data_IF_653780883141
#
_entry.id   IF_653780883141
#
_cell.length_a   1.000
_cell.length_b   1.000
_cell.length_c   1.000
_cell.angle_alpha   90.00
_cell.angle_beta   90.00
_cell.angle_gamma   90.00
#
_symmetry.space_group_name_H-M   'P 1'
#
loop_
_entity.id
_entity.type
_entity.pdbx_description
1 polymer ?
#
# COMPACT_ATOMS: atom_id res chain seq x y z
N UNK A 1 -59.50 -41.89 16.76
CA UNK A 1 -60.49 -40.64 17.40
C UNK A 1 -60.26 -38.98 17.32
N UNK A 2 -60.68 -38.20 16.79
CA UNK A 2 -60.86 -36.95 17.37
C UNK A 2 -59.44 -35.70 17.73
N UNK A 3 -59.64 -34.72 17.63
CA UNK A 3 -59.61 -33.47 16.79
C UNK A 3 -59.70 -32.38 17.08
N UNK A 4 -58.75 -31.62 16.01
CA UNK A 4 -58.26 -29.94 15.99
C UNK A 4 -58.39 -29.51 17.05
N UNK A 5 -57.16 -28.57 16.90
CA UNK A 5 -57.10 -26.87 16.08
C UNK A 5 -58.23 -25.77 17.04
N UNK A 6 -57.44 -25.13 17.09
CA UNK A 6 -57.70 -23.72 17.08
C UNK A 6 -58.12 -22.92 18.34
N UNK A 7 -57.33 -21.22 18.34
CA UNK A 7 -57.89 -19.96 18.72
C UNK A 7 -57.67 -19.71 19.98
N UNK A 8 -56.86 -18.75 20.44
CA UNK A 8 -56.79 -17.38 20.37
C UNK A 8 -57.71 -16.69 21.02
N UNK A 9 -57.53 -15.89 22.42
CA UNK A 9 -57.95 -14.80 22.73
C UNK A 9 -56.67 -13.62 23.48
N UNK A 10 -56.13 -12.54 22.27
CA UNK A 10 -56.37 -11.43 22.16
C UNK A 10 -57.37 -10.49 23.46
N UNK A 11 -57.01 -9.59 24.20
CA UNK A 11 -56.13 -8.20 23.62
C UNK A 11 -55.65 -7.95 25.35
N UNK A 12 -54.25 -6.96 25.26
CA UNK A 12 -54.85 -5.10 24.86
C UNK A 12 -54.08 -4.95 26.32
N UNK A 13 -53.31 -3.65 25.67
CA UNK A 13 -53.17 -2.44 24.71
C UNK A 13 -51.66 -1.58 24.89
N UNK A 14 -51.28 -1.19 23.96
CA UNK A 14 -50.75 0.11 23.21
C UNK A 14 -49.87 0.74 23.85
N UNK A 15 -48.68 1.09 23.46
CA UNK A 15 -48.19 2.61 23.12
C UNK A 15 -46.76 1.92 22.50
N UNK A 16 -45.98 1.98 21.07
CA UNK A 16 -46.20 3.07 19.72
C UNK A 16 -45.43 3.53 19.86
N UNK A 17 -44.38 4.43 19.00
CA UNK A 17 -44.07 5.11 18.84
C UNK A 17 -42.65 5.51 19.21
N UNK A 18 -41.38 5.22 18.77
CA UNK A 18 -41.37 5.07 16.90
C UNK A 18 -39.81 4.66 16.64
N UNK A 19 -39.81 3.79 15.48
CA UNK A 19 -38.35 3.58 14.46
C UNK A 19 -38.16 4.96 14.35
N UNK A 20 -36.42 5.38 13.77
CA UNK A 20 -36.13 4.62 12.38
C UNK A 20 -34.34 4.06 12.83
N UNK A 21 -34.28 2.70 12.68
CA UNK A 21 -33.51 2.30 11.80
C UNK A 21 -31.90 3.42 11.31
N UNK A 22 -31.14 2.65 11.34
CA UNK A 22 -29.66 2.88 10.37
C UNK A 22 -28.83 3.52 11.38
N UNK A 23 -27.66 3.27 11.86
CA UNK A 23 -26.40 3.18 12.05
C UNK A 23 -25.44 2.88 12.75
N UNK A 24 -25.44 1.11 12.52
CA UNK A 24 -24.83 0.18 13.41
C UNK A 24 -23.42 -0.09 13.07
N UNK A 25 -23.06 0.18 11.67
CA UNK A 25 -21.80 0.84 10.50
C UNK A 25 -20.64 1.35 11.04
N UNK A 26 -20.54 2.59 11.63
CA UNK A 26 -19.76 3.53 11.81
C UNK A 26 -19.07 3.62 13.37
N UNK A 27 -19.74 2.53 14.22
CA UNK A 27 -18.78 2.88 15.28
C UNK A 27 -17.45 2.00 15.71
N UNK A 28 -17.00 1.26 15.04
CA UNK A 28 -15.75 0.15 14.24
C UNK A 28 -14.82 1.50 13.94
N UNK A 29 -15.08 2.34 12.88
CA UNK A 29 -14.31 2.75 12.12
C UNK A 29 -13.32 4.07 13.06
N UNK A 30 -14.55 4.54 13.58
CA UNK A 30 -13.75 5.54 14.93
C UNK A 30 -13.04 4.96 16.07
N UNK A 31 -12.88 3.92 16.38
CA UNK A 31 -11.88 2.97 17.68
C UNK A 31 -10.79 2.93 17.22
N UNK A 32 -9.69 3.03 15.68
CA UNK A 32 -9.24 2.94 15.63
C UNK A 32 -8.27 4.58 15.43
N UNK A 33 -8.87 5.11 16.04
CA UNK A 33 -8.72 6.55 15.73
C UNK A 33 -8.46 7.29 17.21
N UNK A 34 -8.83 6.52 18.10
CA UNK A 34 -8.20 6.59 19.51
C UNK A 34 -6.67 5.57 19.91
N UNK A 35 -6.11 5.61 19.32
CA UNK A 35 -4.25 5.38 20.22
C UNK A 35 -4.53 5.00 21.48
N UNK A 36 -4.62 3.93 21.89
CA UNK A 36 -4.14 3.96 23.58
C UNK A 36 -3.50 4.62 24.12
N UNK A 37 -2.94 4.74 25.07
CA UNK A 37 -1.82 5.77 25.55
C UNK A 37 -0.35 4.88 25.56
N UNK A 38 -0.44 3.91 24.87
CA UNK A 38 1.11 3.30 24.39
C UNK A 38 1.81 4.28 23.55
N UNK A 39 0.69 4.77 22.46
CA UNK A 39 1.50 5.91 21.41
C UNK A 39 2.32 6.87 21.81
N UNK A 40 2.07 6.94 23.17
CA UNK A 40 2.67 8.34 23.51
C UNK A 40 4.24 8.16 24.16
N UNK A 41 5.24 7.60 23.23
CA UNK A 41 6.62 7.24 23.79
C UNK A 41 7.61 6.50 22.54
N UNK A 42 7.48 7.78 21.39
CA UNK A 42 8.05 8.53 20.98
C UNK A 42 7.56 9.64 19.88
N UNK A 43 7.02 10.79 20.73
CA UNK A 43 7.37 12.42 19.74
C UNK A 43 8.83 12.16 19.46
N UNK A 44 9.92 11.21 18.65
CA UNK A 44 10.62 11.53 18.03
C UNK A 44 10.12 12.84 17.77
N UNK A 45 11.38 14.12 17.48
CA UNK A 45 11.44 15.30 17.72
C UNK A 45 11.41 15.69 16.24
N UNK A 46 10.58 16.04 15.81
CA UNK A 46 10.12 16.39 13.87
C UNK A 46 11.24 17.40 13.79
N UNK A 47 12.46 17.13 12.76
CA UNK A 47 13.53 17.36 12.66
C UNK A 47 12.62 19.29 12.26
N UNK A 48 13.87 20.42 12.54
CA UNK A 48 13.16 21.73 11.66
C UNK A 48 12.59 21.38 10.42
N UNK A 49 11.80 22.25 10.06
CA UNK A 49 11.47 22.56 8.73
C UNK A 49 12.09 22.68 7.77
N UNK A 50 12.00 22.48 6.70
CA UNK A 50 12.97 22.67 4.93
C UNK A 50 12.33 24.03 4.71
N UNK A 51 13.34 24.92 5.21
CA UNK A 51 13.30 26.48 5.12
C UNK A 51 13.74 26.98 3.93
N UNK A 52 14.03 26.72 2.45
CA UNK A 52 15.00 26.76 1.45
C UNK A 52 13.98 27.09 0.83
N UNK A 53 12.56 26.80 0.82
CA UNK A 53 11.66 27.29 -0.14
C UNK A 53 10.46 27.55 0.32
N UNK A 54 10.10 28.55 -0.14
CA UNK A 54 8.56 29.43 0.63
C UNK A 54 7.52 29.47 0.04
N UNK A 55 6.38 29.87 1.24
CA UNK A 55 4.65 29.52 0.32
C UNK A 55 4.48 28.42 0.57
N UNK A 56 3.39 27.94 -0.37
CA UNK A 56 2.52 26.94 -0.71
C UNK A 56 3.88 25.25 -0.99
N UNK A 57 4.45 25.65 -1.41
CA UNK A 57 5.83 24.80 -1.82
C UNK A 57 6.90 24.62 -0.66
N UNK A 58 6.94 24.96 0.67
CA UNK A 58 7.53 24.89 2.12
C UNK A 58 6.75 23.74 2.70
N UNK A 59 5.38 23.96 2.61
CA UNK A 59 4.35 23.10 2.98
C UNK A 59 4.08 21.55 2.80
N UNK A 60 4.32 21.53 1.26
CA UNK A 60 4.90 20.43 0.40
C UNK A 60 5.80 19.78 0.61
N UNK A 61 6.92 20.34 0.42
CA UNK A 61 8.25 19.78 1.01
C UNK A 61 8.07 19.29 1.98
N UNK A 62 7.78 19.97 3.26
CA UNK A 62 7.64 19.50 4.94
C UNK A 62 6.79 18.29 5.02
N UNK A 63 5.65 18.57 4.02
CA UNK A 63 5.22 17.06 4.03
C UNK A 63 5.39 15.75 3.49
N UNK A 64 5.99 16.19 2.37
CA UNK A 64 7.10 14.75 2.28
C UNK A 64 8.85 14.63 2.65
N UNK A 65 9.03 15.21 3.29
CA UNK A 65 9.84 14.89 4.60
C UNK A 65 9.06 14.06 5.87
N UNK A 66 7.86 14.67 5.88
CA UNK A 66 7.48 13.82 6.97
C UNK A 66 7.42 12.87 6.71
N UNK A 67 6.87 12.15 5.98
CA UNK A 67 6.93 10.78 5.39
C UNK A 67 7.84 9.91 4.80
N UNK A 68 9.01 10.58 5.24
CA UNK A 68 10.65 10.02 5.03
C UNK A 68 11.26 10.21 6.15
N UNK A 69 10.58 10.35 7.32
CA UNK A 69 11.48 10.95 8.87
C UNK A 69 12.10 9.20 9.50
N UNK A 70 12.91 9.09 9.96
CA UNK A 70 13.58 8.16 10.59
C UNK A 70 12.56 7.78 11.60
N UNK A 71 12.32 6.38 11.38
CA UNK A 71 10.65 6.01 11.90
C UNK A 71 9.16 6.25 11.32
N UNK A 72 9.51 6.57 9.91
CA UNK A 72 8.46 6.37 8.65
C UNK A 72 8.09 5.08 8.37
N UNK A 73 9.21 4.19 8.46
CA UNK A 73 9.77 2.66 8.13
C UNK A 73 9.06 2.69 6.45
N UNK A 74 9.56 4.02 5.87
CA UNK A 74 10.18 4.32 4.49
C UNK A 74 11.62 5.08 4.44
N UNK A 75 12.42 4.21 3.11
CA UNK A 75 13.48 4.53 3.05
C UNK A 75 13.58 5.20 1.21
N UNK A 76 14.20 6.24 1.08
CA UNK A 76 13.88 7.35 -0.09
C UNK A 76 15.67 6.50 -0.69
N UNK A 77 15.83 6.15 -1.61
CA UNK A 77 16.71 5.72 -2.50
C UNK A 77 17.06 6.52 -3.66
N UNK A 78 18.02 7.25 -4.00
CA UNK A 78 18.60 7.33 -4.98
C UNK A 78 19.22 6.44 -6.21
N UNK A 79 18.76 5.97 -7.27
CA UNK A 79 19.43 5.27 -7.71
C UNK A 79 19.67 5.81 -9.14
N UNK A 80 19.01 7.53 -9.53
CA UNK A 80 19.52 7.72 -10.80
C UNK A 80 20.62 7.85 -11.54
N UNK A 81 21.41 7.80 -10.79
CA UNK A 81 23.25 7.31 -11.44
C UNK A 81 23.45 6.20 -12.49
N UNK A 82 22.51 5.43 -11.68
CA UNK A 82 22.31 4.32 -12.00
C UNK A 82 21.59 3.32 -12.95
N UNK A 83 20.76 3.72 -12.35
CA UNK A 83 19.08 2.64 -13.42
C UNK A 83 18.01 4.44 -13.89
N UNK A 84 18.54 5.37 -13.72
CA UNK A 84 17.67 6.69 -13.64
C UNK A 84 16.17 6.74 -13.12
N UNK A 85 16.07 5.75 -11.97
CA UNK A 85 14.79 6.17 -10.88
C UNK A 85 15.43 6.40 -9.58
N UNK A 86 14.30 6.57 -9.27
CA UNK A 86 14.45 6.92 -7.26
C UNK A 86 13.23 5.67 -6.73
N UNK A 87 14.00 5.29 -5.63
CA UNK A 87 12.96 3.98 -5.34
C UNK A 87 12.61 3.99 -3.78
N UNK A 88 11.63 3.98 -3.32
CA UNK A 88 10.77 4.39 -2.32
C UNK A 88 10.80 2.43 -1.59
N UNK A 89 11.57 2.37 -0.38
CA UNK A 89 11.52 1.42 0.12
C UNK A 89 10.76 1.23 1.07
N UNK A 90 9.87 -0.19 1.58
CA UNK A 90 9.18 -0.14 2.62
C UNK A 90 11.02 -0.24 3.80
N UNK A 91 11.06 0.41 4.61
CA UNK A 91 12.66 0.16 5.48
C UNK A 91 12.15 -1.13 6.64
N UNK A 92 10.99 -1.51 7.07
CA UNK A 92 10.75 -2.48 8.20
C UNK A 92 10.85 -3.87 7.43
N UNK A 93 9.95 -4.45 6.61
CA UNK A 93 9.83 -5.58 5.80
C UNK A 93 11.27 -5.74 4.79
N UNK A 94 11.79 -4.53 4.21
CA UNK A 94 12.74 -4.58 2.72
C UNK A 94 11.59 -5.51 1.68
N UNK A 95 10.45 -6.01 1.51
CA UNK A 95 10.07 -6.32 0.70
C UNK A 95 9.09 -6.05 0.06
N UNK A 96 8.94 -4.53 0.01
CA UNK A 96 8.22 -3.59 -0.55
C UNK A 96 8.75 -2.27 -1.17
N UNK A 97 8.75 -2.20 -2.39
CA UNK A 97 9.19 -1.38 -3.10
C UNK A 97 8.68 -0.60 -3.81
N UNK A 98 8.48 1.10 -4.23
CA UNK A 98 8.33 1.60 -5.76
C UNK A 98 9.07 2.42 -6.26
N UNK A 99 9.61 2.01 -7.18
CA UNK A 99 10.70 2.94 -8.60
C UNK A 99 9.77 3.88 -9.57
N UNK A 100 10.37 5.20 -9.12
CA UNK A 100 9.97 6.22 -10.20
C UNK A 100 10.64 6.59 -10.71
N UNK A 101 10.38 6.52 -11.99
CA UNK A 101 11.28 6.98 -12.84
C UNK A 101 12.10 8.56 -13.17
N UNK A 102 13.72 8.95 -13.68
CA UNK A 102 13.91 10.18 -13.21
C UNK A 102 13.20 10.66 -14.92
N UNK A 103 12.84 9.73 -15.59
CA UNK A 103 12.99 10.30 -17.07
C UNK A 103 11.29 9.70 -17.74
N UNK A 104 10.32 9.87 -17.28
CA UNK A 104 8.97 9.56 -16.87
C UNK A 104 8.82 9.73 -18.64
N UNK A 105 8.62 10.61 -19.70
CA UNK A 105 8.93 10.67 -20.86
C UNK A 105 9.34 9.81 -21.63
N UNK A 106 10.50 9.30 -21.44
CA UNK A 106 11.42 8.50 -22.02
C UNK A 106 11.13 6.68 -21.47
N UNK A 107 9.96 6.27 -20.75
CA UNK A 107 10.00 5.09 -20.28
C UNK A 107 8.37 5.02 -20.43
N UNK A 108 8.18 3.13 -20.29
CA UNK A 108 7.25 2.77 -20.79
C UNK A 108 6.38 3.04 -18.79
N UNK A 109 7.94 2.73 -18.22
CA UNK A 109 8.36 2.21 -16.72
C UNK A 109 8.32 3.42 -15.77
N UNK A 110 6.98 4.06 -15.69
CA UNK A 110 6.84 5.92 -14.91
C UNK A 110 7.00 5.39 -13.39
N UNK A 111 5.99 4.26 -12.85
CA UNK A 111 6.47 3.59 -11.69
C UNK A 111 6.41 1.85 -11.67
N UNK A 112 7.26 1.48 -10.98
CA UNK A 112 7.18 0.10 -11.17
C UNK A 112 7.61 -0.68 -9.06
N UNK A 113 6.33 -1.12 -9.30
CA UNK A 113 5.91 -1.60 -7.92
C UNK A 113 6.97 -3.05 -8.13
N UNK A 114 7.18 -3.23 -6.76
CA UNK A 114 8.39 -4.59 -6.46
C UNK A 114 7.14 -4.88 -4.41
N UNK A 115 6.67 -5.81 -4.88
CA UNK A 115 5.54 -6.56 -3.77
C UNK A 115 6.18 -8.03 -3.35
N UNK A 116 6.66 -7.97 -1.93
CA UNK A 116 6.33 -9.50 -1.08
C UNK A 116 5.30 -10.82 -1.74
N UNK A 117 6.16 -11.59 -2.39
CA UNK A 117 5.16 -12.48 -3.47
C UNK A 117 4.39 -13.78 -2.63
N UNK A 118 4.87 -13.73 -1.47
CA UNK A 118 5.02 -14.30 0.39
C UNK A 118 3.18 -14.99 0.24
N UNK A 119 2.81 -13.72 0.45
CA UNK A 119 1.01 -13.74 0.42
C UNK A 119 0.49 -14.17 -0.65
N UNK A 120 0.54 -13.50 -1.89
CA UNK A 120 0.22 -14.05 -2.98
C UNK A 120 0.40 -15.21 -3.77
N UNK A 121 1.15 -16.30 -3.54
CA UNK A 121 1.66 -17.57 -3.23
C UNK A 121 0.79 -18.49 -2.56
N UNK A 122 0.88 -17.97 -0.84
CA UNK A 122 0.35 -18.69 -0.29
C UNK A 122 -1.61 -18.56 -0.42
N UNK A 123 -1.98 -17.64 -1.56
CA UNK A 123 -3.43 -17.81 -1.31
C UNK A 123 -3.14 -18.01 -3.09
N UNK A 124 -2.63 -19.23 -3.70
CA UNK A 124 -2.85 -19.46 -4.79
C UNK A 124 -2.58 -18.83 -6.30
N UNK A 125 -1.71 -17.75 -5.74
CA UNK A 125 -0.96 -17.41 -7.30
C UNK A 125 0.32 -18.23 -7.68
N UNK A 126 0.18 -18.73 -8.94
CA UNK A 126 1.12 -19.56 -9.22
C UNK A 126 2.18 -18.98 -10.15
N UNK A 127 3.38 -18.53 -9.97
CA UNK A 127 4.28 -17.93 -9.64
C UNK A 127 4.92 -18.34 -11.46
N UNK A 128 4.82 -19.51 -11.90
CA UNK A 128 5.24 -20.13 -12.98
C UNK A 128 4.42 -19.96 -14.64
N UNK A 129 3.46 -19.29 -13.64
CA UNK A 129 2.75 -19.01 -15.52
C UNK A 129 2.39 -17.16 -15.35
N UNK A 130 3.69 -16.58 -14.68
CA UNK A 130 4.30 -15.22 -14.85
C UNK A 130 5.14 -15.21 -15.87
N UNK A 131 5.24 -14.23 -16.45
CA UNK A 131 6.45 -14.19 -17.53
C UNK A 131 7.96 -14.06 -16.13
N UNK A 132 8.79 -14.11 -16.01
CA UNK A 132 10.39 -13.53 -15.95
C UNK A 132 10.26 -12.07 -16.22
N UNK A 133 10.66 -11.57 -14.62
CA UNK A 133 10.79 -9.96 -15.03
C UNK A 133 12.30 -9.56 -16.37
N UNK A 134 11.54 -8.72 -17.22
CA UNK A 134 12.89 -8.46 -18.20
C UNK A 134 14.20 -8.08 -17.71
N UNK A 135 14.85 -8.09 -18.19
CA UNK A 135 16.87 -8.30 -17.50
C UNK A 135 17.19 -6.52 -18.29
N UNK A 136 16.02 -6.03 -18.97
CA UNK A 136 16.66 -4.86 -19.74
C UNK A 136 15.17 -4.00 -19.03
N UNK A 137 15.90 -2.61 -18.98
CA UNK A 137 14.79 -0.97 -18.68
C UNK A 137 13.96 -0.99 -19.89
N UNK A 138 13.18 -0.80 -19.67
CA UNK A 138 12.38 -0.06 -20.57
C UNK A 138 11.40 -0.91 -21.14
N UNK A 139 11.71 -2.46 -20.98
CA UNK A 139 11.02 -3.73 -21.83
C UNK A 139 9.83 -4.10 -20.82
N UNK A 140 9.33 -3.84 -19.83
CA UNK A 140 8.30 -4.38 -19.47
C UNK A 140 6.86 -3.60 -19.98
N UNK A 141 5.77 -4.61 -20.02
CA UNK A 141 4.81 -3.73 -20.75
C UNK A 141 3.78 -3.41 -19.59
N UNK A 142 3.39 -2.03 -19.45
CA UNK A 142 2.30 -1.84 -18.37
C UNK A 142 1.63 -2.65 -18.31
N UNK A 143 1.46 -2.73 -17.07
CA UNK A 143 0.08 -3.69 -16.24
C UNK A 143 0.08 -5.27 -16.48
N UNK A 144 1.77 -5.34 -16.94
CA UNK A 144 1.52 -6.73 -16.64
C UNK A 144 2.23 -7.52 -15.01
N UNK A 145 1.57 -8.65 -15.14
CA UNK A 145 2.53 -9.02 -13.80
C UNK A 145 4.01 -10.01 -14.24
N UNK A 146 4.74 -9.43 -13.45
CA UNK A 146 6.14 -10.10 -13.81
C UNK A 146 6.49 -11.12 -12.01
N UNK A 147 7.31 -12.12 -12.49
CA UNK A 147 7.45 -12.85 -11.65
C UNK A 147 9.50 -12.70 -11.41
N UNK A 148 10.11 -11.95 -10.64
CA UNK A 148 11.81 -11.72 -10.30
C UNK A 148 11.84 -12.85 -9.37
N UNK A 149 12.67 -14.12 -9.81
CA UNK A 149 13.36 -15.35 -8.51
C UNK A 149 14.34 -15.15 -8.10
N UNK A 150 15.03 -13.63 -7.71
CA UNK A 150 15.75 -13.65 -6.75
C UNK A 150 17.29 -14.20 -7.45
N UNK A 151 17.37 -14.74 -8.42
CA UNK A 151 18.61 -15.23 -9.55
C UNK A 151 19.63 -14.85 -10.20
N UNK A 152 18.75 -13.59 -10.80
CA UNK A 152 19.98 -12.83 -11.72
C UNK A 152 19.62 -11.42 -11.60
N UNK A 153 20.24 -10.81 -12.19
CA UNK A 153 20.94 -9.78 -12.28
C UNK A 153 19.26 -8.40 -12.51
N UNK A 154 18.43 -8.03 -11.28
CA UNK A 154 17.73 -7.27 -11.59
C UNK A 154 18.01 -5.94 -12.02
N UNK A 155 17.09 -5.65 -13.23
CA UNK A 155 17.37 -3.73 -14.07
C UNK A 155 17.15 -2.95 -13.77
N UNK A 156 16.44 -2.67 -12.24
CA UNK A 156 15.91 -1.59 -11.73
C UNK A 156 17.10 -1.17 -10.16
N UNK A 157 18.04 -2.38 -10.11
CA UNK A 157 18.82 -2.50 -9.19
C UNK A 157 19.80 -2.18 -9.56
N UNK A 158 20.27 -2.94 -11.02
CA UNK A 158 21.57 -3.20 -11.41
C UNK A 158 22.82 -4.40 -10.42
N UNK A 159 21.61 -4.88 -9.90
CA UNK A 159 22.76 -6.20 -8.89
C UNK A 159 21.56 -7.67 -8.71
N UNK A 160 22.03 -8.18 -8.64
CA UNK A 160 21.21 -9.32 -8.19
C UNK A 160 20.55 -9.17 -6.54
N UNK A 161 19.37 -9.36 -6.37
CA UNK A 161 18.92 -9.42 -4.85
C UNK A 161 18.17 -10.76 -3.99
N UNK A 162 18.71 -11.58 -4.65
CA UNK A 162 18.88 -13.01 -3.59
C UNK A 162 17.43 -13.32 -3.22
N UNK A 163 16.39 -12.42 -3.15
CA UNK A 163 14.70 -12.23 -3.01
C UNK A 163 14.04 -12.29 -3.99
N UNK A 164 12.53 -13.11 -4.04
CA UNK A 164 11.75 -12.77 -4.85
C UNK A 164 10.52 -11.70 -4.98
N UNK A 165 10.44 -11.16 -5.91
CA UNK A 165 9.42 -10.07 -6.16
C UNK A 165 8.27 -10.59 -7.13
N UNK A 166 7.29 -10.04 -6.91
CA UNK A 166 6.11 -9.64 -8.13
C UNK A 166 6.24 -8.75 -8.93
N UNK A 167 6.31 -7.66 -9.49
CA UNK A 167 6.73 -6.79 -10.43
C UNK A 167 5.78 -6.27 -11.25
N UNK A 168 5.56 -5.26 -11.19
CA UNK A 168 4.87 -4.17 -12.32
C UNK A 168 4.90 -3.02 -12.76
N UNK A 169 5.11 -2.97 -13.68
CA UNK A 169 5.56 -1.47 -14.22
C UNK A 169 3.89 -0.58 -14.55
N UNK A 170 3.46 0.75 -14.19
CA UNK A 170 2.45 1.63 -14.87
C UNK A 170 3.58 2.55 -15.54
N UNK A 171 2.21 2.68 -16.01
CA UNK A 171 2.75 4.32 -17.74
C UNK A 171 1.77 5.00 -17.05
N UNK A 172 1.84 6.24 -16.50
CA UNK A 172 1.05 7.24 -16.12
C UNK A 172 0.54 8.49 -17.09
N UNK A 173 0.93 7.83 -17.84
CA UNK A 173 0.63 8.79 -19.67
C UNK A 173 -0.81 8.63 -20.34
#
# INVERSE_FOLDING_TARGET
MKNAKLILFMMSLFMVLGLPLESGFAAGVFDFLKGGDEGAKAAEAQPDPIDVVTGSARAEVNAIANLLLPGSGLMAIDLSHKTNQFCMLDGVSQRNMIHFSHQPDNTTEDLVYFLNPEMFLANGLNANKLPPLPSELGKMVPHQWYYYDGTYTEPHHGRTLGVDFLVMAIDVK
#
